data_IF_337331946195
#
_entry.id   IF_337331946195
#
_cell.length_a   1.000
_cell.length_b   1.000
_cell.length_c   1.000
_cell.angle_alpha   90.00
_cell.angle_beta   90.00
_cell.angle_gamma   90.00
#
_symmetry.space_group_name_H-M   'P 1'
#
loop_
_entity.id
_entity.type
_entity.pdbx_description
1 polymer ?
#
# COMPACT_ATOMS: atom_id res chain seq x y z
N UNK A 1 -2.00 -6.07 22.30
CA UNK A 1 -1.37 -6.68 20.97
C UNK A 1 -1.70 -5.84 20.24
N UNK A 2 -0.79 -6.07 19.27
CA UNK A 2 -1.09 -4.83 17.95
C UNK A 2 0.08 -5.75 16.56
N UNK A 3 -0.89 -5.44 15.49
CA UNK A 3 0.23 -6.03 14.82
C UNK A 3 -0.56 -6.08 12.76
N UNK A 4 -0.45 -6.58 12.19
CA UNK A 4 -1.38 -6.60 10.71
C UNK A 4 -1.28 -8.00 10.06
N UNK A 5 -2.25 -8.51 9.32
CA UNK A 5 -2.36 -9.06 8.33
C UNK A 5 -2.06 -8.63 7.08
N UNK A 6 -0.97 -9.16 6.12
CA UNK A 6 -0.99 -8.69 4.82
C UNK A 6 -1.45 -9.27 3.97
N UNK A 7 -1.92 -8.37 2.70
CA UNK A 7 -3.49 -8.64 1.96
C UNK A 7 -2.76 -10.29 1.45
N UNK A 8 -1.71 -10.93 1.00
CA UNK A 8 -1.65 -12.01 0.71
C UNK A 8 -1.58 -13.12 1.50
N UNK A 9 -2.39 -12.55 2.61
CA UNK A 9 -2.60 -13.54 3.99
C UNK A 9 -3.87 -14.28 3.18
N UNK A 10 -4.39 -13.78 2.28
CA UNK A 10 -5.98 -14.25 1.80
C UNK A 10 -5.62 -15.41 0.87
N UNK A 11 -4.22 -15.17 0.05
CA UNK A 11 -4.10 -16.21 -0.76
C UNK A 11 -3.90 -17.68 0.06
N UNK A 12 -3.35 -17.44 1.12
CA UNK A 12 -2.76 -19.04 2.58
C UNK A 12 -4.13 -19.07 2.84
N UNK A 13 -5.14 -18.15 3.05
CA UNK A 13 -6.73 -18.53 3.80
C UNK A 13 -7.74 -19.32 3.05
N UNK A 14 -7.70 -18.58 1.29
CA UNK A 14 -8.61 -19.59 0.67
C UNK A 14 -7.89 -20.25 -0.21
N UNK A 15 -8.29 -21.75 -0.42
CA UNK A 15 -7.91 -22.89 -0.56
C UNK A 15 -7.60 -22.42 -2.63
N UNK A 16 -8.80 -22.16 -2.67
CA UNK A 16 -8.49 -21.61 -4.17
C UNK A 16 -7.25 -20.72 -4.98
N UNK A 17 -6.96 -19.83 -3.85
CA UNK A 17 -5.72 -18.76 -4.23
C UNK A 17 -4.77 -19.50 -3.28
N UNK A 18 -3.99 -20.66 -3.08
CA UNK A 18 -3.03 -21.07 -2.40
C UNK A 18 -2.19 -21.19 -3.63
N UNK A 19 -2.60 -21.68 -4.75
CA UNK A 19 -1.43 -21.86 -5.96
C UNK A 19 -1.69 -20.72 -6.45
N UNK A 20 -1.47 -19.36 -5.94
CA UNK A 20 -1.21 -18.04 -6.74
C UNK A 20 0.00 -16.94 -5.73
N UNK A 21 0.39 -17.78 -4.74
CA UNK A 21 1.11 -17.49 -3.62
C UNK A 21 2.43 -17.18 -4.36
N UNK A 22 2.79 -16.21 -4.42
CA UNK A 22 4.24 -15.68 -4.37
C UNK A 22 5.19 -16.27 -3.96
N UNK A 23 6.70 -16.77 -4.47
CA UNK A 23 7.32 -17.91 -4.13
C UNK A 23 8.02 -16.68 -3.19
N UNK A 24 8.14 -15.81 -3.13
CA UNK A 24 8.62 -15.19 -2.06
C UNK A 24 8.12 -14.07 -1.57
N UNK A 25 7.71 -12.86 -0.56
CA UNK A 25 6.92 -11.81 -0.07
C UNK A 25 8.20 -10.91 0.48
N UNK A 26 7.88 -9.42 0.37
CA UNK A 26 8.91 -8.81 1.06
C UNK A 26 8.63 -8.22 2.47
N UNK A 27 7.43 -8.57 2.99
CA UNK A 27 6.92 -8.92 4.01
C UNK A 27 6.38 -10.13 4.72
N UNK A 28 6.56 -10.44 5.82
CA UNK A 28 5.71 -11.55 7.03
C UNK A 28 3.98 -11.41 6.08
N UNK A 29 3.44 -12.52 5.96
CA UNK A 29 1.66 -12.30 5.98
C UNK A 29 1.35 -12.09 7.52
N UNK A 30 1.56 -12.26 8.59
CA UNK A 30 1.23 -11.69 9.81
C UNK A 30 2.24 -11.62 10.32
N UNK A 31 2.22 -10.26 11.00
CA UNK A 31 3.09 -10.21 12.29
C UNK A 31 2.29 -9.07 13.35
N UNK A 32 2.73 -9.83 14.92
CA UNK A 32 1.88 -9.29 15.96
C UNK A 32 2.63 -8.53 16.62
N UNK A 33 2.74 -7.89 17.74
CA UNK A 33 4.01 -7.61 18.25
C UNK A 33 3.18 -7.47 20.22
N UNK A 34 3.33 -7.73 21.36
CA UNK A 34 2.90 -7.92 22.29
C UNK A 34 3.52 -6.52 22.98
N UNK A 35 2.44 -5.85 23.74
CA UNK A 35 2.83 -4.58 24.27
C UNK A 35 2.30 -4.73 25.92
N UNK A 36 3.05 -4.02 26.56
CA UNK A 36 3.15 -3.82 27.91
C UNK A 36 1.38 -2.56 28.31
N UNK A 37 2.05 -1.96 27.51
CA UNK A 37 1.05 -0.33 27.41
C UNK A 37 0.61 0.19 26.26
N UNK A 38 -0.63 0.84 25.97
CA UNK A 38 -0.72 1.73 25.00
C UNK A 38 -1.23 2.67 25.52
N UNK A 39 -0.64 3.69 25.00
CA UNK A 39 -1.46 5.55 24.85
C UNK A 39 -2.70 5.88 24.30
N UNK A 40 -3.66 6.33 24.75
CA UNK A 40 -4.53 7.17 23.69
C UNK A 40 -4.26 8.35 23.86
N UNK A 41 -4.36 8.80 21.90
CA UNK A 41 -3.84 10.12 21.93
C UNK A 41 -4.97 11.32 21.10
N UNK A 42 -5.56 12.27 21.71
CA UNK A 42 -6.17 12.77 20.89
C UNK A 42 -5.74 13.00 18.94
N UNK A 43 -6.12 13.96 18.67
CA UNK A 43 -5.99 14.47 17.68
C UNK A 43 -4.60 15.59 17.45
N UNK A 44 -4.61 16.44 18.37
CA UNK A 44 -3.83 17.46 18.66
C UNK A 44 -2.52 16.87 19.36
N UNK A 45 -2.87 15.40 20.71
CA UNK A 45 -1.44 15.15 21.20
C UNK A 45 -0.98 14.21 20.04
N UNK A 46 -1.19 13.06 19.03
CA UNK A 46 -0.77 12.83 18.03
C UNK A 46 0.00 14.27 16.92
N UNK A 47 -0.36 15.08 16.66
CA UNK A 47 0.18 15.98 15.40
C UNK A 47 1.28 16.38 16.45
N UNK A 48 1.07 17.34 17.77
CA UNK A 48 2.42 17.62 18.41
C UNK A 48 3.26 16.01 18.78
N UNK A 49 3.30 15.16 18.75
CA UNK A 49 4.07 13.92 19.06
C UNK A 49 4.74 13.77 17.28
N UNK A 50 4.50 13.95 16.33
CA UNK A 50 5.12 13.54 15.22
C UNK A 50 6.12 14.54 15.00
N UNK A 51 7.18 14.14 14.12
CA UNK A 51 8.37 15.07 13.68
C UNK A 51 7.98 16.28 12.99
N UNK A 52 8.74 16.87 12.92
CA UNK A 52 8.44 18.38 11.94
C UNK A 52 8.87 17.74 10.58
N UNK A 53 7.80 18.09 10.36
CA UNK A 53 7.53 17.85 8.06
C UNK A 53 8.80 18.46 7.65
N UNK A 54 9.60 19.97 7.57
CA UNK A 54 10.87 20.16 7.33
C UNK A 54 12.32 19.08 7.28
N UNK A 55 11.66 18.05 8.64
CA UNK A 55 12.67 16.65 8.48
C UNK A 55 12.79 15.57 7.74
N UNK A 56 11.77 15.87 6.54
CA UNK A 56 11.07 14.94 5.55
C UNK A 56 11.69 15.71 3.81
N UNK A 57 12.23 14.60 3.00
CA UNK A 57 11.57 15.31 1.54
C UNK A 57 11.38 14.49 0.35
N UNK A 58 10.85 14.81 -0.57
CA UNK A 58 10.54 14.18 -1.09
C UNK A 58 10.98 14.23 -2.53
N UNK A 59 11.56 13.48 -3.73
CA UNK A 59 12.17 14.01 -4.36
C UNK A 59 10.73 13.92 -5.60
N UNK A 60 11.06 13.93 -7.04
CA UNK A 60 10.22 13.85 -8.12
C UNK A 60 9.74 12.51 -8.35
N UNK A 61 8.10 12.06 -8.45
CA UNK A 61 7.84 11.23 -8.48
C UNK A 61 7.57 10.33 -10.01
N UNK A 62 7.87 9.17 -9.98
CA UNK A 62 8.30 8.82 -11.31
C UNK A 62 7.46 7.40 -11.42
N UNK A 63 6.79 7.24 -12.26
CA UNK A 63 5.77 6.14 -12.70
C UNK A 63 6.71 5.54 -13.34
N UNK A 64 6.61 3.83 -12.71
CA UNK A 64 7.26 2.73 -13.29
C UNK A 64 6.15 2.23 -14.33
N UNK A 65 5.32 2.98 -14.67
CA UNK A 65 4.63 2.21 -16.09
C UNK A 65 4.44 3.68 -16.96
N UNK A 66 4.87 2.83 -18.70
CA UNK A 66 4.57 4.37 -19.52
C UNK A 66 3.57 5.18 -20.07
N UNK A 67 2.63 6.11 -20.03
CA UNK A 67 1.68 6.27 -20.58
C UNK A 67 1.27 5.56 -21.55
N UNK A 68 1.56 5.20 -22.67
CA UNK A 68 1.10 4.35 -23.77
C UNK A 68 0.69 2.63 -22.64
N UNK A 69 1.21 1.97 -22.22
CA UNK A 69 1.20 1.34 -21.46
C UNK A 69 -0.19 0.95 -20.78
N UNK A 70 -0.42 2.25 -19.31
CA UNK A 70 -1.32 2.58 -18.73
C UNK A 70 -2.43 2.81 -20.18
N UNK A 71 -2.53 4.02 -21.11
CA UNK A 71 -3.56 3.42 -21.69
C UNK A 71 -4.11 2.50 -22.28
N UNK A 72 -3.08 1.62 -22.59
CA UNK A 72 -3.85 0.11 -23.46
C UNK A 72 -4.12 -0.63 -21.90
N UNK A 73 -3.75 -0.86 -20.85
CA UNK A 73 -4.39 -1.26 -19.76
C UNK A 73 -6.12 -0.63 -19.43
N UNK A 74 -5.86 0.69 -19.44
CA UNK A 74 -7.15 1.20 -19.18
C UNK A 74 -8.48 0.94 -20.31
N UNK A 75 -7.87 0.97 -21.76
CA UNK A 75 -8.78 0.56 -22.65
C UNK A 75 -9.07 -0.94 -22.35
N UNK A 76 -8.38 -2.17 -22.05
CA UNK A 76 -8.74 -3.03 -21.46
C UNK A 76 -9.96 -3.58 -20.47
N UNK A 77 -10.07 -2.73 -19.25
CA UNK A 77 -10.49 -2.66 -18.10
C UNK A 77 -11.86 -2.26 -18.78
N UNK A 78 -12.16 -0.77 -19.60
CA UNK A 78 -13.05 -0.63 -20.42
C UNK A 78 -14.13 -1.68 -20.89
N UNK A 79 -13.35 -2.67 -22.01
CA UNK A 79 -14.06 -3.66 -22.48
C UNK A 79 -14.32 -4.23 -21.47
N UNK A 80 -13.47 -4.91 -20.63
CA UNK A 80 -14.08 -5.84 -19.91
C UNK A 80 -15.52 -5.48 -19.15
N UNK A 81 -15.83 -3.97 -18.55
CA UNK A 81 -16.89 -3.62 -18.41
C UNK A 81 -18.25 -3.47 -19.24
N UNK A 82 -17.93 -2.48 -20.36
CA UNK A 82 -18.61 -2.97 -21.53
C UNK A 82 -19.03 -4.31 -21.85
N UNK A 83 -18.49 -5.39 -21.91
CA UNK A 83 -18.84 -6.66 -21.93
C UNK A 83 -19.35 -7.30 -21.14
N UNK A 84 -19.70 -6.64 -20.03
CA UNK A 84 -20.21 -7.37 -18.45
C UNK A 84 -19.21 -8.19 -17.95
N UNK A 85 -17.84 -8.05 -18.09
CA UNK A 85 -16.99 -9.16 -17.69
C UNK A 85 -16.68 -9.03 -15.88
N UNK A 86 -16.46 -7.57 -15.68
CA UNK A 86 -16.59 -6.81 -14.46
C UNK A 86 -17.11 -5.93 -14.43
N UNK A 87 -17.28 -5.42 -13.31
CA UNK A 87 -18.50 -4.32 -12.81
C UNK A 87 -17.48 -3.28 -12.72
N UNK A 88 -16.53 -3.13 -12.14
CA UNK A 88 -15.34 -1.94 -11.51
C UNK A 88 -13.77 -2.96 -11.25
N UNK A 89 -13.23 -1.84 -11.29
CA UNK A 89 -11.79 -1.68 -11.53
C UNK A 89 -10.89 -0.53 -11.22
N UNK A 90 -9.77 -0.82 -10.03
CA UNK A 90 -9.16 0.25 -9.26
C UNK A 90 -7.68 -0.11 -10.67
N UNK A 91 -7.59 0.55 -11.45
CA UNK A 91 -6.50 0.54 -12.31
C UNK A 91 -5.34 1.19 -11.54
N UNK A 92 -4.55 0.70 -10.97
CA UNK A 92 -3.55 1.05 -10.27
C UNK A 92 -2.12 0.86 -11.38
N UNK A 93 -1.09 2.14 -10.55
CA UNK A 93 0.36 1.74 -11.19
C UNK A 93 1.22 1.49 -9.73
N UNK A 94 2.54 1.33 -10.05
CA UNK A 94 3.65 1.84 -8.92
C UNK A 94 4.52 3.03 -9.62
N UNK A 95 4.61 3.83 -8.53
CA UNK A 95 5.51 5.02 -8.46
C UNK A 95 6.37 5.04 -8.07
N UNK A 96 7.46 5.85 -8.35
CA UNK A 96 8.68 5.89 -7.15
C UNK A 96 9.21 7.08 -6.57
N UNK A 97 9.49 7.59 -5.63
CA UNK A 97 9.98 8.64 -5.18
C UNK A 97 11.35 8.44 -4.18
N UNK A 98 12.63 9.39 -4.90
CA UNK A 98 13.44 9.44 -3.54
C UNK A 98 13.21 9.90 -2.33
N UNK A 99 13.57 9.71 -1.50
CA UNK A 99 12.84 9.88 0.41
C UNK A 99 14.07 10.52 0.58
N UNK A 100 14.38 11.40 2.41
CA UNK A 100 15.09 11.74 2.86
C UNK A 100 14.65 12.01 3.89
N UNK A 101 14.84 11.95 5.43
CA UNK A 101 14.63 12.07 6.55
C UNK A 101 13.38 10.97 7.46
N UNK A 102 12.92 11.40 8.31
CA UNK A 102 12.20 10.59 9.19
C UNK A 102 10.57 10.50 8.82
N UNK A 103 10.45 8.38 8.20
CA UNK A 103 9.19 8.81 7.35
C UNK A 103 7.99 9.12 8.11
N UNK A 104 7.43 9.51 9.32
CA UNK A 104 6.35 9.73 10.09
C UNK A 104 6.62 11.62 9.94
N UNK A 105 7.33 12.29 9.45
CA UNK A 105 7.21 13.89 9.29
C UNK A 105 6.65 13.82 7.62
N UNK A 106 5.86 12.57 7.05
CA UNK A 106 5.14 12.91 5.99
C UNK A 106 3.91 12.81 6.25
N UNK A 107 3.43 12.58 7.77
CA UNK A 107 2.03 12.50 8.25
C UNK A 107 1.86 14.30 9.39
N UNK A 108 2.92 14.87 9.60
CA UNK A 108 3.12 16.03 9.66
C UNK A 108 2.38 17.56 9.60
#
# INVERSE_FOLDING_TARGET
>A
MAGYLAYEAGLALEERLRGKMPASLPTPLAWFGIFNDYKELTQSDLLDSLPDRQGAWLGRLTPRVSRADYDAAFKKVQNYILSGDIYQANLTFRAEMAFSGHPLALFS
#
